data_IF_012704201161
#
_entry.id   IF_012704201161
#
_cell.length_a   1.000
_cell.length_b   1.000
_cell.length_c   1.000
_cell.angle_alpha   90.00
_cell.angle_beta   90.00
_cell.angle_gamma   90.00
#
_symmetry.space_group_name_H-M   'P 1'
#
loop_
_entity.id
_entity.type
_entity.pdbx_description
1 polymer ?
#
# COMPACT_ATOMS: atom_id res chain seq x y z
N UNK A 1 13.84 1.45 33.45
CA UNK A 1 13.59 3.12 32.72
C UNK A 1 12.30 3.23 32.00
N UNK A 2 12.03 4.72 32.41
CA UNK A 2 10.28 4.53 32.03
C UNK A 2 10.58 4.94 30.01
N UNK A 3 9.43 4.42 29.35
CA UNK A 3 9.20 4.08 28.53
C UNK A 3 9.29 5.50 28.03
N UNK A 4 8.67 6.83 28.21
CA UNK A 4 8.70 7.62 28.10
C UNK A 4 10.34 8.87 28.15
N UNK A 5 11.21 7.99 29.02
CA UNK A 5 12.64 8.60 29.23
C UNK A 5 13.39 7.90 28.08
N UNK A 6 12.95 6.41 27.36
CA UNK A 6 14.18 5.63 26.20
C UNK A 6 13.20 6.32 24.90
N UNK A 7 12.47 6.83 25.08
CA UNK A 7 11.41 7.75 23.77
C UNK A 7 12.15 9.02 23.68
N UNK A 8 12.72 10.07 24.79
CA UNK A 8 12.76 11.32 23.96
C UNK A 8 14.51 11.04 25.03
N UNK A 9 15.11 9.95 24.91
CA UNK A 9 16.53 9.65 24.82
C UNK A 9 16.98 10.48 23.58
N UNK A 10 18.19 11.16 23.51
CA UNK A 10 18.93 11.45 22.03
C UNK A 10 19.93 10.38 21.64
N UNK A 11 19.21 10.12 19.77
CA UNK A 11 20.06 9.40 19.05
C UNK A 11 20.62 9.89 17.72
N UNK A 12 21.53 9.58 17.32
CA UNK A 12 22.12 10.13 16.45
C UNK A 12 21.20 10.70 14.83
N UNK A 13 20.97 11.40 14.42
CA UNK A 13 19.61 11.88 13.22
C UNK A 13 20.67 11.12 11.42
N UNK A 14 21.89 10.17 11.85
CA UNK A 14 22.42 10.03 10.61
C UNK A 14 21.55 8.32 9.94
N UNK A 15 20.39 7.42 10.66
CA UNK A 15 19.42 6.39 10.25
C UNK A 15 18.78 7.42 9.32
N UNK A 16 18.04 8.23 10.23
CA UNK A 16 17.10 9.34 9.17
C UNK A 16 17.11 10.11 8.65
N UNK A 17 18.15 10.31 8.53
CA UNK A 17 18.82 11.28 7.07
C UNK A 17 18.98 10.35 5.85
N UNK A 18 19.61 9.24 6.21
CA UNK A 18 19.84 7.95 5.09
C UNK A 18 17.85 8.12 4.50
N UNK A 19 17.32 7.43 5.37
CA UNK A 19 16.07 7.27 5.49
C UNK A 19 15.49 8.32 4.69
N UNK A 20 15.53 9.68 4.67
CA UNK A 20 14.64 10.83 4.40
C UNK A 20 14.96 11.00 2.87
N UNK A 21 16.36 10.61 2.45
CA UNK A 21 17.02 10.60 1.27
C UNK A 21 16.52 9.37 0.26
N UNK A 22 16.60 8.34 1.00
CA UNK A 22 15.94 7.40 0.02
C UNK A 22 14.69 7.37 -0.12
N UNK A 23 13.85 7.65 0.09
CA UNK A 23 12.38 7.77 0.74
C UNK A 23 11.76 8.79 -0.31
N UNK A 24 12.14 9.95 -0.14
CA UNK A 24 12.40 11.25 -1.32
C UNK A 24 12.71 10.78 -2.54
N UNK A 25 13.74 10.38 -2.39
CA UNK A 25 14.34 9.93 -4.37
C UNK A 25 13.51 8.90 -4.96
N UNK A 26 13.27 7.84 -4.06
CA UNK A 26 12.43 6.97 -4.48
C UNK A 26 11.12 7.06 -5.12
N UNK A 27 10.46 7.91 -4.20
CA UNK A 27 9.19 8.39 -4.63
C UNK A 27 8.99 9.37 -6.05
N UNK A 28 10.11 10.03 -5.82
CA UNK A 28 10.25 11.38 -6.93
C UNK A 28 10.54 10.19 -8.16
N UNK A 29 11.24 8.89 -8.39
CA UNK A 29 11.59 8.16 -9.51
C UNK A 29 10.37 7.33 -9.90
N UNK A 30 9.28 6.99 -8.85
CA UNK A 30 8.10 6.43 -8.77
C UNK A 30 6.63 7.06 -9.94
N UNK A 31 7.06 8.36 -9.40
CA UNK A 31 5.98 9.23 -9.81
C UNK A 31 6.71 9.87 -11.12
N UNK A 32 7.58 9.72 -11.63
CA UNK A 32 7.90 10.03 -12.77
C UNK A 32 7.91 8.82 -13.76
N UNK A 33 8.03 7.86 -13.24
CA UNK A 33 7.96 6.89 -13.57
C UNK A 33 6.60 6.36 -14.29
N UNK A 34 5.78 6.78 -13.43
CA UNK A 34 4.03 6.94 -13.12
C UNK A 34 3.52 7.56 -14.20
N UNK A 35 4.22 8.79 -14.79
CA UNK A 35 3.75 9.56 -15.34
C UNK A 35 4.27 9.12 -17.31
N UNK A 36 5.87 8.80 -17.21
CA UNK A 36 6.49 8.11 -18.41
C UNK A 36 5.44 7.05 -18.59
N UNK A 37 5.05 5.65 -17.88
CA UNK A 37 4.00 5.01 -18.31
C UNK A 37 2.92 5.31 -19.09
N UNK A 38 2.61 6.77 -18.90
CA UNK A 38 1.17 7.30 -19.11
C UNK A 38 0.23 6.73 -18.38
N UNK A 39 0.34 6.35 -17.44
CA UNK A 39 -0.47 6.14 -16.35
C UNK A 39 -1.75 7.13 -15.28
N UNK A 40 -1.34 8.51 -15.56
CA UNK A 40 -1.50 9.52 -15.53
C UNK A 40 -3.25 9.34 -16.35
N UNK A 41 -3.07 9.52 -17.52
CA UNK A 41 -3.83 9.43 -18.43
C UNK A 41 -5.08 8.20 -17.90
N UNK A 42 -4.03 6.98 -17.96
CA UNK A 42 -5.11 5.70 -17.98
C UNK A 42 -5.72 5.51 -16.21
N UNK A 43 -5.74 6.17 -15.50
CA UNK A 43 -5.75 5.91 -14.15
C UNK A 43 -6.73 7.36 -13.99
N UNK A 44 -6.52 8.86 -14.22
CA UNK A 44 -7.37 9.59 -14.12
C UNK A 44 -8.13 10.47 -14.78
N UNK A 45 -7.80 10.13 -16.20
CA UNK A 45 -8.28 11.02 -17.28
C UNK A 45 -9.06 10.23 -18.39
N UNK A 46 -8.85 9.13 -19.04
CA UNK A 46 -9.30 8.14 -19.71
C UNK A 46 -10.48 7.90 -18.77
N UNK A 47 -10.74 7.09 -17.90
CA UNK A 47 -11.62 6.70 -16.87
C UNK A 47 -13.32 7.54 -17.37
N UNK A 48 -14.21 7.06 -17.69
CA UNK A 48 -15.87 7.51 -17.31
C UNK A 48 -16.21 7.87 -16.11
N UNK A 49 -16.32 6.79 -15.26
CA UNK A 49 -16.41 6.77 -14.06
C UNK A 49 -15.13 6.65 -13.08
N UNK A 50 -15.25 6.71 -11.78
CA UNK A 50 -13.91 6.31 -10.85
C UNK A 50 -14.67 5.46 -9.57
N UNK A 51 -13.86 4.85 -9.16
CA UNK A 51 -14.46 3.91 -8.23
C UNK A 51 -13.83 4.43 -7.04
N UNK A 52 -14.52 4.73 -5.96
CA UNK A 52 -14.17 5.53 -4.61
C UNK A 52 -14.13 4.52 -3.59
N UNK A 53 -13.19 5.27 -2.87
CA UNK A 53 -13.17 4.31 -0.84
C UNK A 53 -14.59 5.13 -0.44
N UNK A 54 -15.11 3.79 0.58
CA UNK A 54 -15.91 4.25 2.02
C UNK A 54 -15.75 5.75 2.19
N UNK A 55 -16.34 6.51 2.35
CA UNK A 55 -16.19 7.61 3.22
C UNK A 55 -15.46 8.95 2.22
N UNK A 56 -14.73 8.41 1.41
CA UNK A 56 -13.99 9.01 0.40
C UNK A 56 -14.31 9.18 -0.95
N UNK A 57 -15.87 9.03 -1.23
CA UNK A 57 -16.72 9.81 -2.20
C UNK A 57 -16.81 11.21 -3.20
N UNK A 58 -15.93 11.44 -2.30
CA UNK A 58 -16.41 13.56 -2.77
C UNK A 58 -15.09 13.82 -3.33
N UNK A 59 -13.78 12.64 -3.38
CA UNK A 59 -12.61 12.75 -3.92
C UNK A 59 -12.57 12.05 -5.45
N UNK A 60 -12.41 13.45 -6.43
CA UNK A 60 -12.73 12.91 -7.57
C UNK A 60 -11.57 13.50 -8.51
N UNK A 61 -10.94 12.98 -9.65
CA UNK A 61 -10.01 13.99 -10.45
C UNK A 61 -10.30 15.32 -10.72
N UNK A 62 -9.42 16.26 -11.02
CA UNK A 62 -10.00 18.04 -11.72
C UNK A 62 -9.74 17.85 -12.90
N UNK A 63 -11.19 17.95 -13.62
CA UNK A 63 -11.48 17.98 -14.58
C UNK A 63 -10.49 18.29 -15.81
N UNK A 64 -9.65 19.53 -15.44
CA UNK A 64 -8.09 19.73 -16.86
C UNK A 64 -7.31 19.10 -16.48
N UNK A 65 -6.78 18.07 -17.49
CA UNK A 65 -5.89 17.19 -17.17
C UNK A 65 -4.32 18.23 -16.56
N UNK A 66 -3.99 19.64 -17.25
CA UNK A 66 -3.46 19.96 -17.02
C UNK A 66 -3.59 20.22 -15.56
N UNK A 67 -4.16 20.33 -15.06
CA UNK A 67 -4.49 20.21 -13.36
C UNK A 67 -3.95 18.95 -12.76
N UNK A 68 -4.70 18.19 -13.47
CA UNK A 68 -4.13 16.87 -13.13
C UNK A 68 -2.79 16.50 -13.06
N UNK A 69 -1.96 16.77 -14.24
CA UNK A 69 -0.28 16.87 -13.99
C UNK A 69 0.23 17.61 -13.22
N UNK A 70 -0.42 18.79 -12.87
CA UNK A 70 0.20 19.78 -12.44
C UNK A 70 0.21 18.55 -10.90
N UNK A 71 -0.81 18.55 -10.29
CA UNK A 71 -1.23 17.70 -9.08
C UNK A 71 0.34 16.56 -8.82
N UNK A 72 0.17 15.21 -10.12
CA UNK A 72 1.37 14.48 -9.92
C UNK A 72 2.50 15.22 -9.91
N UNK A 73 2.97 16.76 -10.99
CA UNK A 73 4.68 16.85 -11.13
C UNK A 73 4.39 17.29 -9.61
N UNK A 74 3.58 18.22 -9.16
CA UNK A 74 4.17 18.95 -7.45
C UNK A 74 4.04 18.08 -6.47
N UNK A 75 3.75 16.45 -6.55
CA UNK A 75 3.72 15.48 -5.74
C UNK A 75 5.34 14.99 -5.80
N UNK A 76 5.70 14.79 -7.30
CA UNK A 76 6.98 14.47 -7.71
C UNK A 76 7.84 15.06 -7.17
N UNK A 77 7.98 16.66 -7.11
CA UNK A 77 8.69 17.57 -6.88
C UNK A 77 8.95 17.56 -5.27
N UNK A 78 7.70 17.53 -4.45
CA UNK A 78 7.47 17.31 -2.63
C UNK A 78 8.62 16.09 -2.58
N UNK A 79 8.14 15.12 -3.02
CA UNK A 79 9.44 14.23 -2.56
C UNK A 79 10.87 14.05 -3.25
N UNK A 80 11.16 14.85 -4.37
CA UNK A 80 12.73 15.29 -4.46
C UNK A 80 12.84 16.28 -3.36
N UNK A 81 12.52 17.42 -3.45
CA UNK A 81 12.10 18.36 -2.38
C UNK A 81 12.94 17.51 -0.30
N UNK A 82 11.75 16.47 -0.40
CA UNK A 82 11.97 15.23 1.14
C UNK A 82 13.72 14.61 0.83
N UNK A 83 13.87 14.45 -0.37
CA UNK A 83 14.97 13.84 -0.63
C UNK A 83 16.44 14.36 -0.77
N UNK A 84 16.07 15.61 -0.72
CA UNK A 84 17.43 17.00 -0.34
C UNK A 84 17.07 17.50 0.89
N UNK A 85 15.90 17.55 1.76
CA UNK A 85 15.84 17.77 2.44
C UNK A 85 15.71 19.64 2.35
N UNK A 86 15.18 20.18 1.63
CA UNK A 86 15.20 21.19 0.89
C UNK A 86 13.64 21.69 0.95
N UNK A 87 13.08 22.80 2.21
CA UNK A 87 11.71 23.30 2.42
C UNK A 87 11.01 21.93 3.05
N UNK A 88 11.34 21.12 3.91
CA UNK A 88 11.11 19.98 4.32
C UNK A 88 10.40 19.93 4.96
N UNK A 89 9.55 21.09 5.70
CA UNK A 89 8.03 20.48 6.35
C UNK A 89 7.43 20.90 5.41
N UNK A 90 7.58 21.87 4.54
CA UNK A 90 6.24 22.11 3.36
C UNK A 90 5.96 21.22 2.63
N UNK A 91 7.40 20.53 1.76
CA UNK A 91 7.77 19.29 1.49
C UNK A 91 7.15 18.06 1.79
N UNK A 92 7.09 18.32 2.93
CA UNK A 92 6.18 16.55 3.70
C UNK A 92 4.90 16.93 3.62
N UNK A 93 4.00 18.05 3.95
CA UNK A 93 3.01 18.35 3.87
C UNK A 93 2.50 18.10 2.50
N UNK A 94 3.07 18.99 1.48
CA UNK A 94 2.57 18.67 0.08
C UNK A 94 2.75 17.77 -0.43
N UNK A 95 3.54 16.64 -0.28
CA UNK A 95 3.59 15.03 -0.70
C UNK A 95 2.77 14.69 0.13
N UNK A 96 2.95 14.66 1.03
CA UNK A 96 1.49 13.78 1.77
C UNK A 96 -0.10 13.96 1.46
N UNK A 97 -0.25 15.06 0.94
CA UNK A 97 -1.57 16.02 0.68
C UNK A 97 -1.73 15.67 -0.60
N UNK A 98 -0.56 15.55 -1.56
CA UNK A 98 -1.01 15.40 -2.96
C UNK A 98 -0.77 14.16 -3.69
N UNK A 99 0.14 12.73 -2.18
CA UNK A 99 0.27 11.71 -3.09
C UNK A 99 -1.04 10.72 -2.36
N UNK A 100 -1.36 11.21 -1.29
CA UNK A 100 -2.84 10.54 -0.78
C UNK A 100 -3.61 10.78 -1.36
N UNK A 101 -3.94 11.99 -2.06
CA UNK A 101 -5.17 12.71 -2.64
C UNK A 101 -5.19 11.48 -4.09
N UNK A 102 -3.73 11.85 -4.81
CA UNK A 102 -3.93 10.37 -5.94
C UNK A 102 -4.61 9.18 -5.73
N UNK A 103 -4.07 8.45 -4.45
CA UNK A 103 -4.08 7.50 -4.17
C UNK A 103 -5.93 7.11 -4.45
N UNK A 104 -6.61 8.35 -3.44
CA UNK A 104 -7.64 7.92 -2.99
C UNK A 104 -8.95 8.16 -4.13
N UNK A 105 -8.76 9.29 -5.46
CA UNK A 105 -9.08 9.28 -6.68
C UNK A 105 -9.76 8.05 -7.13
N UNK A 106 -9.16 6.61 -7.33
CA UNK A 106 -9.26 5.71 -7.85
C UNK A 106 -8.95 4.43 -7.24
N UNK A 107 -10.08 3.80 -6.75
CA UNK A 107 -10.09 2.58 -5.74
C UNK A 107 -9.89 1.03 -6.78
N UNK A 108 -9.65 1.28 -8.01
CA UNK A 108 -9.31 -0.13 -8.79
C UNK A 108 -7.89 -0.37 -8.91
N UNK A 109 -7.00 1.10 -8.72
CA UNK A 109 -5.88 0.76 -8.81
C UNK A 109 -5.16 0.48 -6.95
N UNK A 110 -5.56 0.56 -6.50
CA UNK A 110 -5.48 0.50 -5.12
C UNK A 110 -4.09 -1.34 -4.81
N UNK A 111 -3.02 -0.42 -3.84
CA UNK A 111 -2.18 -0.83 -3.47
C UNK A 111 -1.51 -0.55 -1.95
N UNK A 112 -1.11 -1.68 -1.28
CA UNK A 112 -0.91 -1.82 -0.16
C UNK A 112 0.40 -0.89 0.45
N UNK A 113 1.02 -1.17 -0.49
CA UNK A 113 2.56 -0.18 -0.49
C UNK A 113 2.17 1.21 -0.40
N UNK A 114 1.23 1.54 -1.61
CA UNK A 114 0.86 3.52 -1.49
C UNK A 114 0.03 3.85 -0.51
N UNK A 115 -0.43 3.21 0.23
CA UNK A 115 -0.92 3.48 1.76
C UNK A 115 -0.07 3.37 3.10
N UNK A 116 0.73 2.61 2.50
CA UNK A 116 2.41 2.37 3.31
C UNK A 116 3.13 3.82 3.03
N UNK A 117 2.52 3.83 2.10
CA UNK A 117 3.83 5.47 1.65
C UNK A 117 2.58 7.11 2.30
N UNK A 118 1.76 6.54 2.01
CA UNK A 118 0.95 8.02 2.99
C UNK A 118 1.29 7.97 3.73
N UNK A 119 1.04 6.95 4.86
CA UNK A 119 1.24 6.59 6.22
C UNK A 119 2.77 7.76 6.49
N UNK A 120 3.74 6.85 5.64
CA UNK A 120 5.12 7.46 6.00
C UNK A 120 5.27 9.21 6.08
N UNK A 121 4.50 9.39 4.81
CA UNK A 121 4.47 10.50 4.74
C UNK A 121 3.89 11.69 5.55
N UNK A 122 2.64 10.92 6.20
CA UNK A 122 2.38 11.77 7.51
C UNK A 122 2.93 11.94 8.41
N UNK A 123 3.87 10.84 8.49
CA UNK A 123 4.74 10.62 10.04
C UNK A 123 6.22 11.48 9.68
N UNK A 124 6.62 11.87 8.56
CA UNK A 124 7.44 12.63 8.49
C UNK A 124 7.09 13.61 8.57
N UNK A 125 6.10 14.69 8.36
CA UNK A 125 5.31 15.65 8.70
C UNK A 125 5.68 16.20 9.89
N UNK A 126 5.92 15.56 11.06
CA UNK A 126 6.34 15.65 12.60
C UNK A 126 7.57 15.43 12.50
N UNK A 127 8.50 14.53 12.02
CA UNK A 127 9.83 13.95 12.23
C UNK A 127 10.52 14.93 11.36
N UNK A 128 11.72 15.57 12.25
CA UNK A 128 12.74 16.74 12.02
C UNK A 128 13.93 15.98 11.28
N UNK A 129 13.85 15.56 10.17
CA UNK A 129 14.76 14.57 9.37
C UNK A 129 15.86 15.36 8.52
N UNK A 130 15.41 16.87 8.61
CA UNK A 130 15.72 18.00 7.65
C UNK A 130 16.81 18.52 8.36
N UNK A 131 17.49 18.06 10.15
CA UNK A 131 18.06 18.79 10.71
C UNK A 131 19.31 18.71 10.31
N UNK A 132 20.09 17.98 9.58
CA UNK A 132 21.17 17.43 9.16
C UNK A 132 21.04 16.87 8.01
N UNK A 133 22.74 16.93 7.12
CA UNK A 133 22.38 15.95 5.80
C UNK A 133 21.36 16.61 4.35
N UNK A 134 20.74 18.13 4.60
CA UNK A 134 20.09 18.52 4.09
C UNK A 134 20.36 20.19 3.30
N UNK A 135 19.60 20.65 2.49
CA UNK A 135 19.68 21.75 1.85
C UNK A 135 19.15 22.78 2.75
N UNK A 136 18.18 22.49 3.79
CA UNK A 136 17.69 23.68 4.87
C UNK A 136 18.88 23.61 6.02
N UNK A 137 19.39 22.39 6.33
CA UNK A 137 20.69 22.72 7.38
C UNK A 137 21.99 23.15 7.04
N UNK A 138 21.94 23.45 5.75
CA UNK A 138 22.84 24.03 5.20
C UNK A 138 22.88 25.41 4.96
N UNK A 139 21.65 26.07 4.72
CA UNK A 139 21.04 27.53 4.70
C UNK A 139 20.75 28.09 5.69
N UNK A 140 20.43 27.36 6.96
CA UNK A 140 19.56 27.61 8.31
C UNK A 140 20.43 27.13 9.11
N UNK A 141 21.99 27.74 9.48
CA UNK A 141 23.08 26.86 10.43
C UNK A 141 22.20 26.89 11.86
N UNK A 142 21.42 27.44 12.29
CA UNK A 142 20.71 27.38 13.52
C UNK A 142 19.88 26.22 13.75
N UNK A 143 19.31 25.82 12.41
CA UNK A 143 18.75 24.37 12.70
C UNK A 143 19.15 23.06 12.75
N UNK A 144 20.70 23.15 12.12
CA UNK A 144 21.53 22.26 12.45
C UNK A 144 21.42 21.49 13.67
N UNK A 145 21.40 20.13 13.95
CA UNK A 145 21.79 19.23 14.57
C UNK A 145 21.91 17.99 14.23
N UNK A 146 22.87 17.39 14.84
CA UNK A 146 23.20 16.00 14.48
C UNK A 146 22.84 14.92 15.49
N UNK A 147 21.62 15.52 16.55
CA UNK A 147 20.73 14.42 17.08
C UNK A 147 19.50 14.91 17.16
N UNK A 148 18.55 13.70 17.30
CA UNK A 148 17.55 14.19 16.89
C UNK A 148 16.93 13.06 18.12
N UNK A 149 15.16 13.34 19.12
CA UNK A 149 15.21 12.08 19.81
C UNK A 149 14.57 11.17 19.40
N UNK A 150 14.96 10.03 20.07
CA UNK A 150 14.42 8.33 19.72
C UNK A 150 13.46 8.16 19.27
N UNK A 151 11.99 8.72 19.63
CA UNK A 151 10.91 8.48 19.07
C UNK A 151 11.08 9.02 18.04
N UNK A 152 11.46 9.55 16.60
CA UNK A 152 11.26 9.98 15.33
C UNK A 152 11.45 8.70 14.80
N UNK A 153 13.03 8.14 15.20
CA UNK A 153 13.09 6.91 14.49
C UNK A 153 12.52 5.60 15.04
N UNK A 154 11.61 5.54 15.77
CA UNK A 154 11.66 4.47 16.76
C UNK A 154 10.07 4.38 15.98
N UNK A 155 8.86 5.31 15.98
CA UNK A 155 7.62 5.67 15.33
C UNK A 155 7.76 4.76 14.26
N UNK A 156 8.93 5.27 13.09
CA UNK A 156 8.95 4.42 11.44
C UNK A 156 9.19 3.30 11.87
N UNK A 157 10.43 2.54 12.83
CA UNK A 157 10.64 1.52 12.73
C UNK A 157 9.33 0.37 12.70
N UNK A 158 8.54 1.00 14.37
CA UNK A 158 6.60 0.33 14.70
C UNK A 158 6.07 0.43 13.44
N UNK A 159 5.55 1.29 12.46
CA UNK A 159 5.06 0.99 11.17
C UNK A 159 6.40 -0.14 10.11
N UNK A 160 7.21 0.28 9.99
CA UNK A 160 7.44 -1.40 9.34
C UNK A 160 7.31 -2.63 9.76
N UNK A 161 7.17 -2.56 10.96
CA UNK A 161 7.18 -4.14 11.89
C UNK A 161 5.58 -4.25 11.70
N UNK A 162 4.67 -3.28 11.96
CA UNK A 162 3.16 -3.54 11.56
C UNK A 162 2.74 -4.46 9.96
N UNK A 163 3.77 -3.34 9.11
CA UNK A 163 3.32 -3.99 7.43
C UNK A 163 4.04 -5.41 7.55
N UNK A 164 5.44 -5.98 7.95
CA UNK A 164 5.49 -7.04 8.08
C UNK A 164 4.72 -8.35 8.92
N UNK A 165 4.36 -7.84 9.75
CA UNK A 165 3.88 -8.82 10.89
C UNK A 165 2.62 -8.97 10.30
N UNK A 166 1.74 -7.90 10.12
CA UNK A 166 -0.13 -7.96 9.11
C UNK A 166 0.47 -9.03 7.99
N UNK A 167 1.22 -8.78 7.53
CA UNK A 167 1.48 -9.35 6.10
C UNK A 167 2.06 -11.00 6.17
N UNK A 168 2.95 -11.29 7.44
CA UNK A 168 2.68 -12.70 7.84
C UNK A 168 1.61 -13.12 8.64
N UNK A 169 1.03 -12.75 9.87
CA UNK A 169 -0.70 -13.19 9.94
C UNK A 169 -1.60 -13.30 8.84
N UNK A 170 -1.25 -12.52 8.20
CA UNK A 170 -1.94 -12.61 6.20
C UNK A 170 -1.83 -14.35 6.15
N UNK A 171 -0.56 -14.68 5.89
CA UNK A 171 -0.32 -16.06 5.16
C UNK A 171 -0.37 -17.20 6.21
N UNK A 172 -1.09 -17.04 7.54
CA UNK A 172 -1.44 -18.45 8.15
C UNK A 172 -3.14 -18.45 7.51
N UNK A 173 -3.52 -17.86 6.31
CA UNK A 173 -4.66 -18.54 6.21
C UNK A 173 -4.47 -19.71 5.34
N UNK A 174 -5.36 -20.79 5.05
CA UNK A 174 -5.44 -21.74 4.34
C UNK A 174 -4.82 -21.96 3.36
N UNK A 175 -5.06 -21.16 2.36
CA UNK A 175 -4.99 -21.08 1.07
C UNK A 175 -3.55 -20.92 0.91
N UNK A 176 -2.51 -20.43 2.29
CA UNK A 176 -1.35 -20.17 1.67
C UNK A 176 -0.83 -21.32 2.65
N UNK A 177 -0.45 -21.55 3.79
CA UNK A 177 -0.30 -22.39 4.65
C UNK A 177 -0.40 -23.64 4.38
N UNK A 178 -1.52 -24.05 4.16
CA UNK A 178 -1.87 -25.19 4.14
C UNK A 178 -1.78 -26.09 2.59
N UNK A 179 -2.23 -25.35 1.51
CA UNK A 179 -2.51 -25.34 0.12
C UNK A 179 -1.65 -25.01 -0.69
N UNK A 180 -0.66 -23.79 -0.32
CA UNK A 180 0.09 -23.26 -1.29
C UNK A 180 -0.34 -22.59 -2.74
N UNK A 181 -1.62 -22.56 -2.63
CA UNK A 181 -2.03 -22.44 -3.74
C UNK A 181 -2.12 -21.30 -4.92
N UNK A 182 -1.53 -19.74 -4.35
CA UNK A 182 -1.33 -18.81 -4.63
C UNK A 182 0.31 -19.38 -5.55
N UNK A 183 1.08 -19.97 -4.42
CA UNK A 183 2.53 -20.04 -5.46
C UNK A 183 2.49 -21.34 -6.45
N UNK A 184 1.67 -22.22 -5.90
CA UNK A 184 1.31 -22.99 -6.84
C UNK A 184 0.83 -22.61 -8.36
N UNK A 185 0.36 -21.75 -8.31
CA UNK A 185 0.20 -21.10 -9.53
C UNK A 185 1.00 -20.24 -10.28
N UNK A 186 1.95 -19.32 -9.15
CA UNK A 186 2.41 -18.40 -10.02
C UNK A 186 4.11 -19.11 -10.21
N UNK A 187 4.39 -19.72 -9.56
CA UNK A 187 5.66 -19.93 -9.30
C UNK A 187 5.63 -21.18 -11.24
N UNK A 188 4.63 -21.87 -10.77
CA UNK A 188 4.53 -22.78 -12.65
C UNK A 188 4.18 -21.60 -13.78
N UNK A 189 3.60 -20.64 -13.64
CA UNK A 189 4.14 -19.62 -14.78
C UNK A 189 5.46 -19.20 -15.03
N UNK A 190 6.40 -19.35 -13.87
CA UNK A 190 7.86 -18.99 -14.09
C UNK A 190 8.96 -20.17 -14.66
N UNK A 191 8.50 -21.11 -14.99
CA UNK A 191 9.34 -22.45 -15.25
C UNK A 191 9.66 -22.13 -16.36
N UNK A 192 10.20 -20.87 -16.96
CA UNK A 192 11.71 -20.43 -17.99
C UNK A 192 12.44 -20.18 -17.37
N UNK A 193 12.03 -19.07 -15.62
CA UNK A 193 13.04 -18.38 -15.06
C UNK A 193 14.85 -19.03 -15.03
N UNK A 194 15.62 -18.07 -15.10
CA UNK A 194 16.92 -19.21 -15.26
C UNK A 194 17.60 -19.51 -14.07
N UNK A 195 18.01 -20.93 -13.94
CA UNK A 195 18.96 -21.47 -13.05
C UNK A 195 17.66 -22.53 -12.37
N UNK A 196 16.58 -21.88 -11.87
CA UNK A 196 15.85 -22.19 -10.64
C UNK A 196 14.28 -22.57 -11.12
N UNK A 197 14.08 -22.22 -12.19
CA UNK A 197 12.62 -22.11 -13.51
C UNK A 197 12.48 -23.85 -13.29
N UNK A 198 13.26 -24.70 -13.33
CA UNK A 198 12.71 -25.98 -13.70
C UNK A 198 12.46 -26.56 -11.86
N UNK A 199 12.58 -26.10 -10.77
CA UNK A 199 12.11 -26.66 -9.47
C UNK A 199 10.75 -25.87 -9.41
N UNK A 200 10.29 -24.86 -10.33
CA UNK A 200 8.98 -24.51 -9.91
C UNK A 200 8.06 -25.16 -10.57
N UNK A 201 8.20 -26.64 -11.22
CA UNK A 201 7.48 -27.65 -11.60
C UNK A 201 6.83 -27.89 -10.10
N UNK A 202 7.56 -28.35 -9.20
CA UNK A 202 7.24 -29.16 -8.16
C UNK A 202 6.46 -28.18 -7.32
N UNK A 203 5.54 -28.68 -6.93
CA UNK A 203 4.53 -28.56 -5.47
C UNK A 203 5.13 -27.83 -4.85
N UNK A 204 6.26 -29.09 -4.01
CA UNK A 204 7.32 -28.96 -3.11
C UNK A 204 7.69 -27.39 -2.85
N UNK A 205 8.24 -26.99 -3.88
CA UNK A 205 8.77 -25.56 -4.18
C UNK A 205 7.54 -24.52 -4.00
N UNK A 206 6.60 -24.45 -3.78
CA UNK A 206 5.65 -23.78 -3.68
C UNK A 206 5.24 -23.71 -2.11
N UNK A 207 5.63 -25.10 -1.48
CA UNK A 207 5.06 -25.37 0.08
C UNK A 207 6.41 -24.56 0.57
N UNK A 208 7.52 -24.79 -0.36
CA UNK A 208 8.73 -24.02 0.41
C UNK A 208 8.84 -22.90 0.41
N UNK A 209 8.35 -21.99 -0.62
CA UNK A 209 8.19 -20.86 -0.80
C UNK A 209 7.04 -20.22 0.26
N UNK A 210 6.58 -20.82 0.07
CA UNK A 210 4.94 -20.74 1.53
C UNK A 210 5.26 -20.16 2.75
N UNK A 211 6.16 -21.48 3.48
CA UNK A 211 6.80 -20.86 4.83
C UNK A 211 7.50 -20.31 5.17
N UNK A 212 8.41 -20.43 4.17
CA UNK A 212 9.73 -19.32 3.77
C UNK A 212 8.97 -18.13 3.67
N UNK A 213 8.20 -17.57 3.00
CA UNK A 213 7.25 -16.53 2.90
C UNK A 213 6.78 -16.12 4.61
N UNK A 214 5.85 -16.53 5.08
CA UNK A 214 5.43 -16.79 6.16
C UNK A 214 6.53 -16.35 7.59
N UNK A 215 6.99 -17.24 7.46
CA UNK A 215 8.11 -17.25 8.54
C UNK A 215 9.22 -16.06 8.51
N UNK A 216 9.54 -15.61 6.81
CA UNK A 216 10.31 -14.29 7.14
C UNK A 216 9.40 -13.24 7.26
N UNK A 217 8.27 -13.37 6.87
CA UNK A 217 7.21 -12.31 7.25
C UNK A 217 7.19 -11.54 9.07
N UNK A 218 6.73 -12.70 9.25
CA UNK A 218 6.79 -12.99 10.81
C UNK A 218 7.88 -12.80 12.01
N UNK A 219 9.19 -13.39 11.17
CA UNK A 219 10.35 -13.04 12.34
C UNK A 219 11.15 -11.58 11.89
N UNK A 220 10.77 -11.27 10.60
CA UNK A 220 12.11 -10.00 9.97
C UNK A 220 11.83 -8.91 10.54
N UNK A 221 10.65 -8.66 11.28
CA UNK A 221 11.00 -7.65 12.23
C UNK A 221 11.51 -7.54 13.36
N UNK A 222 11.79 -8.38 13.97
CA UNK A 222 12.63 -9.32 15.09
C UNK A 222 13.54 -8.98 14.84
N UNK A 223 14.19 -9.96 13.88
CA UNK A 223 15.40 -10.21 13.47
C UNK A 223 16.32 -8.49 13.17
N UNK A 224 15.49 -7.92 12.34
CA UNK A 224 16.07 -6.10 12.15
C UNK A 224 16.10 -5.55 13.56
N UNK A 225 15.49 -5.37 14.46
CA UNK A 225 15.41 -4.80 15.88
C UNK A 225 16.54 -5.14 16.61
N UNK A 226 16.81 -6.31 16.71
CA UNK A 226 18.28 -6.70 17.32
C UNK A 226 19.48 -6.95 16.59
N UNK A 227 20.43 -6.01 17.53
CA UNK A 227 21.32 -5.56 16.88
C UNK A 227 22.37 -6.47 15.92
N UNK A 228 22.61 -7.76 16.95
CA UNK A 228 23.16 -9.23 16.95
C UNK A 228 23.17 -9.51 15.20
N UNK A 229 21.22 -9.69 14.81
CA UNK A 229 20.48 -10.65 13.85
C UNK A 229 20.67 -9.47 12.40
N UNK A 230 20.93 -8.20 12.97
CA UNK A 230 20.62 -7.07 11.74
C UNK A 230 21.22 -6.85 10.64
N UNK A 231 22.59 -7.38 10.71
CA UNK A 231 23.06 -7.34 9.38
C UNK A 231 22.54 -8.35 8.08
N UNK A 232 22.65 -9.80 8.49
CA UNK A 232 22.04 -11.07 8.09
C UNK A 232 20.10 -10.39 7.93
N UNK A 233 19.58 -10.19 8.76
CA UNK A 233 18.40 -9.68 8.39
C UNK A 233 17.97 -8.67 7.83
N UNK A 234 18.85 -7.41 7.23
CA UNK A 234 19.08 -6.73 6.07
C UNK A 234 19.35 -7.38 4.63
N UNK A 235 20.75 -8.56 4.69
CA UNK A 235 20.63 -8.89 3.50
C UNK A 235 19.59 -10.10 3.11
N UNK A 236 18.84 -10.66 4.57
CA UNK A 236 17.21 -11.07 3.88
C UNK A 236 16.60 -10.18 3.31
N UNK A 237 15.90 -8.73 3.86
CA UNK A 237 15.45 -8.21 3.34
C UNK A 237 15.74 -7.47 1.80
N UNK A 238 16.96 -7.87 1.30
CA UNK A 238 17.44 -7.51 -0.27
C UNK A 238 16.89 -8.32 -0.69
N UNK A 239 17.35 -9.96 -0.31
CA UNK A 239 17.35 -11.22 -1.10
C UNK A 239 15.77 -11.56 -1.19
N UNK A 240 14.95 -11.37 -0.60
CA UNK A 240 13.63 -11.67 -0.25
C UNK A 240 12.58 -10.29 -1.22
N UNK A 241 13.34 -9.13 -1.03
CA UNK A 241 12.24 -8.31 -1.92
C UNK A 241 12.87 -8.00 -3.31
N UNK A 242 14.36 -8.29 -3.72
CA UNK A 242 14.51 -8.48 -4.72
C UNK A 242 13.97 -9.97 -5.87
N UNK A 243 13.89 -11.07 -5.27
CA UNK A 243 13.15 -11.96 -5.66
C UNK A 243 11.81 -12.10 -5.76
N UNK A 244 11.04 -11.49 -4.46
CA UNK A 244 9.70 -11.15 -5.37
C UNK A 244 10.07 -10.57 -6.47
N UNK A 245 10.17 -9.18 -6.34
CA UNK A 245 10.67 -8.40 -7.65
C UNK A 245 10.49 -9.35 -9.06
N UNK A 246 11.72 -10.13 -9.12
CA UNK A 246 12.14 -10.84 -10.08
C UNK A 246 11.21 -11.91 -10.49
N UNK A 247 10.06 -12.69 -9.83
CA UNK A 247 9.42 -13.43 -10.12
C UNK A 247 7.82 -13.04 -9.83
N UNK A 248 7.34 -11.81 -9.10
CA UNK A 248 6.31 -11.25 -9.40
C UNK A 248 6.30 -10.33 -9.73
N UNK A 249 4.87 -9.66 -10.14
CA UNK A 249 4.41 -8.29 -10.86
C UNK A 249 3.85 -7.33 -10.22
N UNK A 250 4.88 -7.05 -8.90
CA UNK A 250 4.30 -6.02 -7.31
C UNK A 250 4.73 -4.89 -7.47
N UNK A 251 5.07 -4.27 -8.66
CA UNK A 251 5.07 -2.18 -8.68
C UNK A 251 6.68 -2.28 -7.88
N UNK A 252 6.09 -1.14 -7.10
CA UNK A 252 7.30 -0.50 -6.05
C UNK A 252 7.50 -1.16 -5.27
N UNK A 253 6.49 -2.18 -4.82
CA UNK A 253 6.90 -1.77 -3.10
C UNK A 253 7.98 -3.13 -2.80
N UNK A 254 8.63 -3.81 -3.15
CA UNK A 254 10.44 -4.81 -2.89
C UNK A 254 11.16 -3.21 -2.79
N UNK A 255 11.18 -2.17 -3.46
CA UNK A 255 12.23 -1.00 -3.36
C UNK A 255 11.61 -0.32 -1.93
N UNK A 256 10.55 -0.18 -1.82
CA UNK A 256 10.25 0.60 -0.59
C UNK A 256 10.25 -0.19 0.66
N UNK A 257 10.20 -1.40 0.10
CA UNK A 257 10.43 -2.11 1.82
C UNK A 257 11.79 -2.06 2.02
N UNK A 258 12.69 -2.00 0.96
CA UNK A 258 14.15 -2.26 0.98
C UNK A 258 14.48 -0.73 1.50
N UNK A 259 13.78 0.45 0.97
CA UNK A 259 14.70 1.59 1.38
C UNK A 259 14.05 2.04 2.74
N UNK A 260 12.91 1.25 2.88
CA UNK A 260 12.29 1.28 4.34
C UNK A 260 13.35 0.91 5.35
N UNK A 261 13.80 -0.29 4.99
CA UNK A 261 13.92 -0.73 6.06
C UNK A 261 15.66 -0.36 6.70
N UNK A 262 16.33 0.52 5.85
CA UNK A 262 17.70 1.53 6.08
C UNK A 262 17.23 1.84 7.04
N UNK A 263 16.31 2.53 7.86
CA UNK A 263 15.66 3.13 8.82
C UNK A 263 16.16 2.62 10.57
N UNK A 264 16.60 0.71 10.37
CA UNK A 264 16.93 -0.18 11.32
C UNK A 264 18.18 -0.25 11.64
N UNK A 265 19.34 0.23 10.42
CA UNK A 265 20.74 0.21 10.55
C UNK A 265 21.06 1.15 11.51
N UNK A 266 22.16 1.29 12.71
CA UNK A 266 22.49 2.83 13.44
C UNK A 266 23.34 3.08 12.86
N UNK A 267 24.01 4.25 13.31
CA UNK A 267 25.14 5.31 12.96
C UNK A 267 26.10 4.81 12.70
N UNK A 268 26.32 4.12 13.88
CA UNK A 268 27.45 3.11 13.86
C UNK A 268 28.11 2.29 12.64
N UNK A 269 26.50 1.10 12.50
CA UNK A 269 26.83 0.44 11.47
C UNK A 269 26.75 1.02 10.41
N UNK A 270 25.82 1.75 9.48
CA UNK A 270 26.34 3.01 9.29
C UNK A 270 27.76 3.41 8.84
N UNK A 271 28.28 4.15 9.64
CA UNK A 271 29.76 4.51 9.61
C UNK A 271 31.07 3.26 9.00
N UNK A 272 30.58 1.94 10.15
CA UNK A 272 31.39 0.93 9.89
C UNK A 272 31.71 0.60 8.16
N UNK A 273 30.36 0.56 7.46
CA UNK A 273 29.93 0.00 6.64
C UNK A 273 30.68 0.89 5.42
N UNK A 274 30.62 2.47 5.37
CA UNK A 274 31.40 3.72 4.72
C UNK A 274 32.74 3.57 4.50
N UNK A 275 33.17 3.07 5.92
CA UNK A 275 34.55 3.48 6.24
C UNK A 275 35.25 2.38 5.36
N UNK A 276 34.75 0.99 5.21
CA UNK A 276 35.04 -0.17 4.17
C UNK A 276 35.44 0.24 2.72
N UNK A 277 34.19 1.48 2.31
CA UNK A 277 34.71 1.83 1.37
C UNK A 277 35.51 3.68 1.01
N UNK A 278 36.37 3.44 2.24
CA UNK A 278 36.75 4.94 2.29
C UNK A 278 36.22 6.35 2.56
N UNK A 279 35.05 6.21 3.15
CA UNK A 279 33.97 7.54 3.20
C UNK A 279 34.30 7.39 4.87
N UNK A 280 34.91 8.33 5.21
CA UNK A 280 34.79 9.20 7.02
C UNK A 280 34.13 9.87 7.08
N UNK A 281 32.86 9.95 7.64
CA UNK A 281 32.26 10.99 8.17
C UNK A 281 33.02 11.11 9.65
N UNK A 282 32.65 12.42 10.10
CA UNK A 282 33.09 13.04 11.31
C UNK A 282 32.11 12.40 12.58
N UNK A 283 32.68 11.83 13.17
CA UNK A 283 31.93 11.46 14.10
C UNK A 283 31.17 12.52 14.68
N UNK A 284 29.78 12.55 15.42
CA UNK A 284 29.28 13.87 16.04
C UNK A 284 29.04 13.58 17.53
N UNK A 285 29.46 14.18 18.16
CA UNK A 285 29.20 14.52 19.62
C UNK A 285 27.68 14.78 19.43
N UNK A 286 26.74 14.13 20.22
CA UNK A 286 25.45 14.44 20.25
C UNK A 286 24.92 15.87 20.75
N UNK A 287 25.24 17.25 20.29
CA UNK A 287 24.87 18.04 20.99
C UNK A 287 23.47 17.98 21.91
N UNK A 288 23.42 18.84 22.84
CA UNK A 288 21.78 18.28 23.34
C UNK A 288 21.05 19.10 23.69
N UNK A 289 19.71 19.52 22.58
CA UNK A 289 18.54 20.32 22.77
C UNK A 289 17.68 19.58 21.99
N UNK A 290 17.27 18.04 22.75
CA UNK A 290 16.30 17.80 22.39
C UNK A 290 14.80 18.14 23.03
N UNK A 291 13.51 18.54 22.64
CA UNK A 291 12.42 18.48 23.79
C UNK A 291 11.85 17.28 23.09
N UNK A 292 11.68 16.88 24.65
CA UNK A 292 11.17 15.50 24.78
C UNK A 292 9.20 15.45 24.04
N UNK A 293 9.32 14.55 24.38
CA UNK A 293 8.03 13.85 23.87
C UNK A 293 6.90 14.24 24.63
N UNK A 294 6.14 15.51 24.07
CA UNK A 294 5.40 15.73 25.19
C UNK A 294 4.17 14.63 25.19
N UNK A 295 3.64 14.85 26.40
CA UNK A 295 1.90 13.60 26.92
C UNK A 295 0.59 14.11 26.04
N UNK A 296 0.78 14.90 25.44
CA UNK A 296 -0.14 15.09 24.53
C UNK A 296 0.14 14.08 23.31
N UNK A 297 1.97 14.25 22.21
CA UNK A 297 2.28 14.02 20.76
C UNK A 297 2.81 12.13 21.80
N UNK A 298 2.40 12.08 22.50
CA UNK A 298 2.53 10.56 23.12
C UNK A 298 1.00 9.54 22.92
N UNK A 299 0.20 10.56 23.68
CA UNK A 299 -1.29 9.60 23.36
C UNK A 299 -1.68 10.28 22.01
N UNK A 300 -1.23 10.92 20.86
CA UNK A 300 -1.81 11.19 19.40
C UNK A 300 -0.84 10.48 18.46
N UNK A 301 0.14 9.59 18.92
CA UNK A 301 1.03 8.38 18.18
C UNK A 301 0.39 7.29 18.84
N UNK A 302 0.01 7.04 20.09
CA UNK A 302 -0.41 5.83 20.22
C UNK A 302 -1.87 5.78 20.17
N UNK A 303 -2.73 6.56 19.80
CA UNK A 303 -3.93 6.21 19.05
C UNK A 303 -3.62 6.22 17.35
N UNK A 304 -2.62 6.80 17.17
CA UNK A 304 -2.95 6.60 14.90
C UNK A 304 -2.04 5.15 15.33
N UNK A 305 -1.14 4.50 16.37
CA UNK A 305 -0.56 3.05 15.80
C UNK A 305 -2.06 2.02 16.30
N UNK A 306 -2.54 2.52 17.63
CA UNK A 306 -3.82 1.72 17.76
C UNK A 306 -4.87 1.42 16.61
N UNK A 307 -4.92 2.35 15.84
CA UNK A 307 -5.43 2.86 14.45
C UNK A 307 -4.99 1.30 13.66
N UNK A 308 -3.54 1.55 13.23
CA UNK A 308 -3.08 0.99 12.23
C UNK A 308 -2.76 -0.80 12.43
N UNK A 309 -3.29 -1.11 13.80
CA UNK A 309 -2.95 -1.96 14.22
C UNK A 309 -4.58 -2.67 14.59
N UNK A 310 -5.64 -1.86 14.38
CA UNK A 310 -7.22 -2.04 14.55
C UNK A 310 -7.51 -2.60 13.22
N UNK A 311 -7.13 -1.17 12.25
CA UNK A 311 -7.44 -1.69 10.86
C UNK A 311 -7.12 -3.10 9.78
N UNK A 312 -6.24 -3.72 10.44
CA UNK A 312 -5.93 -5.16 9.44
C UNK A 312 -6.71 -5.77 10.29
N UNK A 313 -6.73 -6.10 12.00
CA UNK A 313 -7.60 -6.71 12.37
C UNK A 313 -9.51 -6.87 12.28
N UNK A 314 -9.85 -6.26 11.83
CA UNK A 314 -11.03 -5.73 11.52
C UNK A 314 -12.09 -6.93 10.68
N UNK A 315 -10.82 -7.42 9.79
CA UNK A 315 -11.35 -8.50 8.66
C UNK A 315 -11.53 -9.56 9.78
N UNK A 316 -10.97 -10.39 10.56
CA UNK A 316 -10.86 -10.95 11.41
C UNK A 316 -12.00 -11.60 12.36
N UNK A 317 -12.85 -10.37 12.49
CA UNK A 317 -14.15 -10.07 13.40
C UNK A 317 -15.57 -10.88 12.23
N UNK A 318 -15.69 -11.17 11.00
CA UNK A 318 -16.21 -11.78 10.17
C UNK A 318 -15.70 -13.35 10.47
N UNK A 319 -17.28 -14.15 10.29
CA UNK A 319 -16.63 -15.23 9.87
C UNK A 319 -16.63 -16.00 8.32
N UNK A 320 -16.74 -15.20 7.69
CA UNK A 320 -16.59 -15.16 5.93
C UNK A 320 -15.05 -15.51 5.85
N UNK A 321 -14.90 -16.20 4.51
CA UNK A 321 -13.30 -16.17 3.92
C UNK A 321 -13.05 -14.67 3.22
N UNK A 322 -12.48 -13.68 4.13
CA UNK A 322 -11.80 -12.76 3.45
C UNK A 322 -11.36 -12.84 1.92
N UNK A 323 -10.25 -13.86 1.66
CA UNK A 323 -10.55 -14.11 0.55
C UNK A 323 -11.45 -14.01 -0.64
N UNK A 324 -12.51 -14.76 -0.47
CA UNK A 324 -13.67 -14.80 -1.23
C UNK A 324 -14.50 -13.13 -0.91
N UNK A 325 -14.95 -12.75 0.09
CA UNK A 325 -15.64 -12.02 -0.10
C UNK A 325 -15.09 -10.30 0.18
N UNK A 326 -13.55 -10.32 0.33
CA UNK A 326 -12.99 -9.21 0.14
C UNK A 326 -13.56 -7.78 1.41
N UNK A 327 -14.59 -8.26 2.11
CA UNK A 327 -14.94 -7.40 3.12
C UNK A 327 -13.85 -7.07 3.85
N UNK A 328 -13.55 -5.65 4.39
CA UNK A 328 -12.26 -4.99 4.50
C UNK A 328 -10.76 -5.55 4.22
N UNK A 329 -10.90 -5.81 3.05
CA UNK A 329 -9.59 -6.43 2.85
C UNK A 329 -8.35 -4.97 2.37
N UNK A 330 -8.86 -4.68 2.08
CA UNK A 330 -7.80 -3.08 1.67
C UNK A 330 -7.48 -2.70 3.52
N UNK A 331 -6.25 -2.05 3.52
CA UNK A 331 -5.41 -1.46 4.22
C UNK A 331 -4.92 -2.71 5.39
N UNK A 332 -5.37 -3.59 5.56
CA UNK A 332 -5.26 -4.78 6.14
C UNK A 332 -3.79 -5.84 5.82
N UNK A 333 -2.79 -4.56 5.17
CA UNK A 333 -1.10 -5.05 4.98
C UNK A 333 -1.52 -6.73 4.15
N UNK A 334 -3.28 -6.94 3.39
CA UNK A 334 -3.05 -8.32 2.44
C UNK A 334 -2.01 -8.55 1.72
N UNK A 335 -0.95 -8.81 1.40
CA UNK A 335 0.14 -8.72 0.00
C UNK A 335 0.29 -10.26 -0.08
N UNK A 336 0.24 -10.30 -1.20
CA UNK A 336 0.40 -11.90 -2.29
C UNK A 336 -0.14 -12.81 -1.72
N UNK A 337 -1.40 -12.82 -1.41
CA UNK A 337 -2.66 -14.38 -0.86
C UNK A 337 -3.24 -14.71 -1.47
N UNK A 338 -3.62 -14.45 -2.95
CA UNK A 338 -4.27 -14.87 -3.72
C UNK A 338 -4.47 -14.55 -5.11
N UNK A 339 -4.48 -15.68 -6.17
CA UNK A 339 -4.99 -15.24 -7.80
C UNK A 339 -7.09 -14.85 -7.76
N UNK A 340 -7.40 -14.28 -8.30
CA UNK A 340 -8.81 -13.97 -7.72
C UNK A 340 -9.40 -13.33 -9.27
N UNK A 341 -9.75 -13.59 -9.88
CA UNK A 341 -10.75 -13.61 -11.22
C UNK A 341 -11.74 -14.14 -11.16
N UNK A 342 -12.79 -12.43 -11.67
CA UNK A 342 -14.46 -12.85 -12.24
C UNK A 342 -14.78 -12.14 -13.37
N UNK A 343 -16.21 -12.59 -13.91
CA UNK A 343 -16.41 -12.24 -14.52
C UNK A 343 -17.69 -11.56 -14.27
N UNK A 344 -18.24 -10.45 -14.92
CA UNK A 344 -19.74 -10.00 -14.09
C UNK A 344 -20.76 -8.87 -15.67
N UNK A 345 -22.31 -9.09 -15.44
CA UNK A 345 -22.65 -8.88 -16.55
C UNK A 345 -23.89 -8.28 -16.01
N UNK A 346 -23.91 -7.26 -16.30
CA UNK A 346 -25.11 -6.76 -15.63
C UNK A 346 -26.44 -6.84 -16.62
N UNK A 347 -27.65 -6.84 -15.91
CA UNK A 347 -29.12 -6.84 -16.11
C UNK A 347 -29.68 -5.67 -15.90
N UNK A 348 -30.31 -4.74 -16.61
CA UNK A 348 -30.96 -3.27 -16.50
C UNK A 348 -32.31 -3.89 -16.94
N UNK A 349 -33.21 -3.63 -16.34
CA UNK A 349 -34.33 -3.72 -16.66
C UNK A 349 -35.20 -1.91 -16.34
N UNK A 350 -35.88 -1.74 -17.39
CA UNK A 350 -36.72 -0.42 -16.94
C UNK A 350 -38.25 -0.24 -16.76
N UNK A 351 -38.44 -0.13 -15.39
CA UNK A 351 -39.91 -0.36 -14.47
C UNK A 351 -40.89 0.09 -15.41
N UNK A 352 -40.42 1.45 -15.63
CA UNK A 352 -41.92 1.88 -16.41
C UNK A 352 -42.36 1.73 -17.84
N UNK A 353 -41.40 1.03 -18.36
CA UNK A 353 -41.53 0.31 -20.56
C UNK A 353 -41.64 -1.44 -20.04
N UNK A 354 -40.93 -2.26 -19.02
CA UNK A 354 -41.28 -2.88 -18.84
C UNK A 354 -39.63 -3.89 -19.72
N UNK A 355 -38.87 -2.71 -20.08
CA UNK A 355 -37.78 -3.08 -21.41
C UNK A 355 -36.85 -3.82 -20.56
N UNK A 356 -36.24 -4.76 -20.94
CA UNK A 356 -34.72 -5.56 -20.42
C UNK A 356 -33.68 -5.64 -21.21
N UNK A 357 -32.60 -5.22 -21.03
CA UNK A 357 -31.05 -5.18 -21.90
C UNK A 357 -29.80 -5.39 -20.65
N UNK A 358 -29.37 -6.16 -21.81
CA UNK A 358 -27.17 -6.89 -21.18
C UNK A 358 -26.44 -5.23 -20.97
N UNK A 359 -25.95 -5.43 -19.95
CA UNK A 359 -25.21 -4.39 -20.21
C UNK A 359 -24.04 -5.08 -20.18
N UNK A 360 -22.61 -4.92 -20.32
CA UNK A 360 -21.19 -5.36 -20.41
C UNK A 360 -20.54 -4.18 -20.10
N UNK A 361 -18.88 -4.17 -18.67
CA UNK A 361 -18.40 -3.74 -18.03
C UNK A 361 -17.56 -3.25 -19.22
N UNK A 362 -16.83 -3.21 -19.66
CA UNK A 362 -15.74 -3.36 -21.08
C UNK A 362 -17.03 -2.12 -21.66
N UNK A 363 -17.87 -1.50 -21.78
CA UNK A 363 -18.36 -0.78 -22.73
C UNK A 363 -17.90 0.58 -22.05
N UNK A 364 -17.77 0.69 -20.54
CA UNK A 364 -17.60 1.90 -19.86
C UNK A 364 -16.88 2.08 -18.98
N UNK A 365 -15.92 0.75 -18.68
CA UNK A 365 -15.10 0.65 -17.40
C UNK A 365 -13.44 0.44 -18.37
N UNK A 366 -12.14 0.63 -18.25
CA UNK A 366 -10.97 0.16 -18.12
C UNK A 366 -10.89 -1.13 -17.98
N UNK A 367 -9.50 -1.67 -18.22
CA UNK A 367 -9.51 -3.29 -18.53
C UNK A 367 -9.26 -3.45 -16.94
N UNK A 368 -8.36 -2.40 -16.32
CA UNK A 368 -7.89 -2.71 -14.89
C UNK A 368 -9.31 -2.62 -13.60
N UNK A 369 -10.27 -1.41 -14.27
CA UNK A 369 -11.72 -1.04 -13.85
C UNK A 369 -12.48 -2.64 -13.46
N UNK A 370 -12.43 -3.14 -14.95
CA UNK A 370 -13.57 -4.33 -14.93
C UNK A 370 -12.74 -5.41 -14.46
N UNK A 371 -11.75 -5.48 -14.77
CA UNK A 371 -10.84 -6.46 -13.80
C UNK A 371 -11.15 -6.69 -12.58
N UNK A 372 -10.79 -5.60 -11.46
CA UNK A 372 -11.19 -5.23 -10.12
C UNK A 372 -12.52 -5.30 -9.54
N UNK A 373 -13.46 -4.52 -10.45
CA UNK A 373 -15.03 -4.94 -10.11
C UNK A 373 -15.48 -6.01 -10.06
N UNK A 374 -14.57 -6.72 -11.34
CA UNK A 374 -15.82 -8.07 -11.32
C UNK A 374 -15.82 -9.24 -10.31
N UNK A 375 -15.01 -8.72 -9.10
CA UNK A 375 -14.99 -9.72 -8.01
C UNK A 375 -15.15 -8.64 -6.63
N UNK A 376 -15.24 -7.86 -7.09
CA UNK A 376 -15.19 -6.60 -6.10
C UNK A 376 -16.47 -6.15 -5.50
N UNK A 377 -17.10 -6.65 -3.97
CA UNK A 377 -18.80 -6.70 -4.03
C UNK A 377 -19.01 -4.99 -4.11
N UNK A 378 -18.34 -4.00 -3.50
CA UNK A 378 -18.35 -2.81 -3.21
C UNK A 378 -18.39 -2.05 -4.96
N UNK A 379 -17.68 -2.64 -5.55
CA UNK A 379 -17.38 -2.13 -7.15
C UNK A 379 -18.48 -2.18 -7.74
N UNK A 380 -19.06 -3.81 -7.42
CA UNK A 380 -19.65 -4.22 -8.25
C UNK A 380 -21.17 -3.50 -8.08
N UNK A 381 -21.65 -2.87 -6.93
CA UNK A 381 -22.65 -1.63 -6.55
C UNK A 381 -22.63 -0.41 -7.24
N UNK A 382 -21.08 -0.23 -6.77
CA UNK A 382 -20.90 1.05 -7.05
C UNK A 382 -21.01 1.20 -8.75
N UNK A 383 -21.21 0.34 -9.65
CA UNK A 383 -21.19 0.14 -10.98
C UNK A 383 -22.72 0.68 -11.35
N UNK A 384 -23.49 -0.60 -10.49
CA UNK A 384 -25.18 -0.95 -10.47
C UNK A 384 -25.79 0.79 -10.41
N UNK A 385 -24.80 1.97 -9.58
CA UNK A 385 -25.18 3.11 -9.02
C UNK A 385 -24.87 4.11 -10.55
N UNK A 386 -23.78 3.80 -11.37
CA UNK A 386 -23.36 4.43 -12.09
C UNK A 386 -24.47 4.40 -13.48
N UNK A 387 -24.49 2.99 -13.62
CA UNK A 387 -25.85 2.89 -14.86
C UNK A 387 -26.56 3.65 -14.42
N UNK A 388 -27.72 3.51 -13.20
CA UNK A 388 -28.70 4.24 -12.82
C UNK A 388 -28.53 5.74 -13.31
N UNK A 389 -27.66 6.38 -13.10
CA UNK A 389 -27.10 7.66 -13.53
C UNK A 389 -26.98 7.87 -14.74
N UNK A 390 -26.02 7.09 -15.51
CA UNK A 390 -26.46 7.20 -16.65
C UNK A 390 -27.93 7.16 -17.40
N UNK A 391 -28.66 5.77 -17.26
CA UNK A 391 -29.79 5.65 -17.71
C UNK A 391 -30.72 6.53 -17.09
N UNK A 392 -30.72 7.33 -16.52
CA UNK A 392 -31.69 8.34 -15.64
C UNK A 392 -31.53 9.44 -16.74
N UNK A 393 -30.44 9.72 -17.01
CA UNK A 393 -29.58 10.74 -18.13
C UNK A 393 -30.60 10.61 -19.48
N UNK A 394 -30.64 9.63 -19.94
CA UNK A 394 -31.03 9.14 -21.00
C UNK A 394 -32.85 8.86 -21.04
N UNK A 395 -33.47 9.03 -20.44
CA UNK A 395 -34.91 9.06 -20.37
C UNK A 395 -35.26 8.10 -19.51
N UNK A 396 -35.07 7.19 -17.96
CA UNK A 396 -35.37 6.14 -18.04
C UNK A 396 -35.11 6.36 -16.79
N UNK A 397 -35.95 7.26 -15.86
CA UNK A 397 -36.25 7.60 -14.43
C UNK A 397 -36.36 6.39 -13.66
N UNK A 398 -36.64 5.08 -13.98
CA UNK A 398 -37.14 4.21 -12.88
C UNK A 398 -36.30 2.77 -13.67
N UNK A 399 -35.31 2.77 -13.05
CA UNK A 399 -34.71 1.16 -13.15
C UNK A 399 -34.59 0.26 -12.45
N UNK A 400 -33.64 -0.80 -12.65
CA UNK A 400 -33.29 -2.07 -11.72
C UNK A 400 -32.29 -2.53 -12.20
N UNK A 401 -31.04 -2.91 -11.62
CA UNK A 401 -30.07 -3.45 -12.20
C UNK A 401 -29.61 -4.42 -10.87
N UNK A 402 -29.64 -6.00 -11.87
CA UNK A 402 -29.14 -6.96 -11.52
C UNK A 402 -27.57 -7.09 -11.82
N UNK A 403 -27.21 -8.20 -11.40
CA UNK A 403 -26.01 -8.40 -11.77
C UNK A 403 -25.53 -10.40 -11.25
N UNK A 404 -25.25 -10.86 -13.02
CA UNK A 404 -24.42 -12.31 -12.88
C UNK A 404 -22.94 -11.69 -12.65
N UNK A 405 -22.89 -12.77 -12.03
CA UNK A 405 -21.47 -12.63 -11.58
C UNK A 405 -20.57 -13.78 -11.11
N UNK A 406 -19.57 -14.23 -11.59
CA UNK A 406 -18.51 -15.52 -11.34
C UNK A 406 -17.35 -15.08 -11.12
N UNK A 407 -16.82 -15.90 -10.16
CA UNK A 407 -15.45 -15.83 -9.75
C UNK A 407 -14.62 -17.08 -9.55
N UNK A 408 -13.69 -16.77 -9.67
CA UNK A 408 -12.70 -17.98 -9.43
C UNK A 408 -11.52 -17.90 -8.25
N UNK A 409 -11.15 -18.67 -7.37
CA UNK A 409 -10.28 -18.00 -5.95
C UNK A 409 -8.88 -19.42 -6.24
N UNK A 410 -7.61 -19.03 -6.68
CA UNK A 410 -6.44 -20.19 -5.79
C UNK A 410 -6.84 -21.37 -6.74
N UNK A 411 -7.61 -21.05 -7.93
CA UNK A 411 -7.60 -22.53 -8.38
C UNK A 411 -9.08 -23.27 -8.42
N UNK A 412 -9.27 -22.66 -7.68
CA UNK A 412 -11.26 -23.31 -7.14
C UNK A 412 -12.16 -22.63 -8.55
N UNK A 413 -12.82 -23.67 -9.25
CA UNK A 413 -14.02 -23.41 -10.12
C UNK A 413 -14.71 -21.90 -9.82
N UNK A 414 -14.66 -21.69 -11.29
CA UNK A 414 -15.68 -20.98 -11.12
C UNK A 414 -17.07 -20.96 -10.89
N UNK A 415 -17.37 -20.20 -10.10
CA UNK A 415 -19.10 -20.16 -9.47
C UNK A 415 -19.60 -18.54 -9.21
N UNK A 416 -21.15 -18.72 -9.22
CA UNK A 416 -21.78 -17.92 -8.58
C UNK A 416 -21.34 -17.15 -7.40
N UNK A 417 -21.25 -15.54 -7.40
CA UNK A 417 -20.53 -14.94 -6.24
C UNK A 417 -21.20 -14.12 -5.92
N UNK A 418 -22.32 -13.75 -6.46
CA UNK A 418 -23.42 -12.46 -5.89
C UNK A 418 -24.61 -13.19 -6.68
N UNK A 419 -26.15 -13.26 -5.37
CA UNK A 419 -27.28 -13.04 -5.87
C UNK A 419 -27.62 -12.95 -6.77
N UNK A 420 -27.88 -13.17 -7.77
CA UNK A 420 -28.41 -12.88 -8.74
C UNK A 420 -29.90 -12.59 -8.87
N UNK A 421 -30.78 -12.50 -7.96
CA UNK A 421 -32.02 -11.65 -7.43
C UNK A 421 -32.24 -10.74 -6.90
N UNK A 422 -31.05 -10.19 -6.36
CA UNK A 422 -30.62 -8.67 -5.91
C UNK A 422 -31.05 -7.82 -6.64
N UNK A 423 -31.69 -6.57 -6.57
CA UNK A 423 -31.61 -5.33 -7.40
C UNK A 423 -30.38 -4.58 -6.53
N UNK A 424 -29.18 -4.47 -7.22
CA UNK A 424 -28.19 -3.79 -6.81
C UNK A 424 -28.74 -2.26 -6.40
N UNK A 425 -29.42 -1.51 -6.56
CA UNK A 425 -30.42 -0.49 -6.58
C UNK A 425 -31.10 -0.21 -5.21
N UNK A 426 -31.72 -1.49 -4.76
CA UNK A 426 -32.22 -1.67 -3.40
C UNK A 426 -31.53 -1.50 -2.17
N UNK A 427 -30.04 -1.88 -2.44
CA UNK A 427 -29.49 -1.73 -1.11
C UNK A 427 -28.29 -0.88 -0.82
N UNK A 428 -27.70 -1.01 0.68
CA UNK A 428 -26.66 -0.34 0.40
C UNK A 428 -25.34 -0.92 0.01
N UNK A 429 -24.26 0.07 -0.05
CA UNK A 429 -22.64 -0.12 -0.41
C UNK A 429 -22.78 -1.62 0.82
N UNK A 430 -22.69 -1.52 1.87
CA UNK A 430 -22.00 -2.39 2.97
C UNK A 430 -23.05 -3.76 2.99
N UNK A 431 -24.27 -3.11 2.41
CA UNK A 431 -25.28 -4.59 2.45
C UNK A 431 -24.88 -5.62 1.38
N UNK A 432 -24.33 -5.11 -0.12
CA UNK A 432 -24.00 -6.15 -0.82
C UNK A 432 -23.30 -7.21 -0.60
N UNK A 433 -22.40 -6.82 0.72
CA UNK A 433 -21.46 -8.07 1.00
C UNK A 433 -21.92 -9.00 1.86
N UNK A 434 -23.73 -8.85 2.17
CA UNK A 434 -24.14 -9.59 2.88
C UNK A 434 -24.97 -10.86 1.84
N UNK A 435 -24.88 -10.88 0.47
CA UNK A 435 -25.36 -11.63 -0.43
C UNK A 435 -24.24 -11.90 -1.14
N UNK A 436 -23.01 -12.47 -1.36
CA UNK A 436 -22.23 -12.97 -1.40
C UNK A 436 -22.74 -14.62 -1.70
N UNK A 437 -22.29 -15.38 -2.30
CA UNK A 437 -22.69 -16.95 -1.81
C UNK A 437 -21.25 -17.53 -1.93
N UNK A 438 -21.52 -18.14 -0.71
CA UNK A 438 -20.53 -18.83 0.21
C UNK A 438 -19.92 -20.52 -0.80
#
# INVERSE_FOLDING_TARGET
MSLKKQLSATTSIFPLAIYRIAFGFLLCFSLVRFMANGWVEACYLSPEFHFTYQYFGWIHPPESATLMYSIVVLSALAALCIGLGFLYRIATIVFFVSFTYLELIEQSWYLNHYYFVSIIAFLLCFIPAHKDYSIDAIWMKKLRSKSVASWTVFILKIQISIVYLFAGIAKLKPDWLLEAMPLKIWLKAKTEFPIVGPLFQYESTAYVFSYFGLLYDLSIPFLLWNKKTRPYAFIAVVAFHASTYALFSIGMFPWIMIAGSLIFISSEEWQALLKRFGISLTPSEASAETQPLSKFSLGFFGLFFAIQIAIPLQQYFYAENVLWTERNYRFSWNVMLMEKTGYAVFTVIDSSSGKKWVEYPKNHLTDIQEKQMSFQPDMIWQYARFLEKKYKNNGHDTIEVYATVYVTLNGRPSRIYLSEEINLLSISRNEVYDYIID
#
